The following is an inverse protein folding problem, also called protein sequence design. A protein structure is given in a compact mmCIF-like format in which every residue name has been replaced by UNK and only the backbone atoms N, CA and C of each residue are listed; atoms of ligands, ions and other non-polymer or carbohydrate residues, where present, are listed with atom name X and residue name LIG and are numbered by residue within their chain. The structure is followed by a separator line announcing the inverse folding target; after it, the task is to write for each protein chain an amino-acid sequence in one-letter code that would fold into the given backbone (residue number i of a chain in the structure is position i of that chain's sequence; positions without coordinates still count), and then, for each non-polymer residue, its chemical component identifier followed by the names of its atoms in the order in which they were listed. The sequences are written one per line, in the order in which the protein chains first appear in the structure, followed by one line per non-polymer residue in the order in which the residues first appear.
data_IF_305795288966
#
_entry.id   IF_305795288966
#
_cell.length_a   1.000
_cell.length_b   1.000
_cell.length_c   1.000
_cell.angle_alpha   90.00
_cell.angle_beta   90.00
_cell.angle_gamma   90.00
#
_symmetry.space_group_name_H-M   'P 1'
#
loop_
_entity.id
_entity.type
_entity.pdbx_description
1 polymer ?
#
# COMPACT_ATOMS: atom_id res chain seq x y z
N UNK A 1 -19.84 -24.75 -0.17
CA UNK A 1 -20.02 -24.05 -1.73
C UNK A 1 -20.42 -22.67 -1.05
N UNK A 2 -21.96 -22.59 -0.61
CA UNK A 2 -22.40 -21.13 -0.25
C UNK A 2 -22.07 -20.56 0.77
N UNK A 3 -21.64 -21.34 1.79
CA UNK A 3 -21.11 -20.83 3.36
C UNK A 3 -19.56 -20.02 2.91
N UNK A 4 -18.80 -20.27 2.34
CA UNK A 4 -16.94 -19.93 1.83
C UNK A 4 -17.71 -18.53 1.44
N UNK A 5 -18.39 -18.57 0.04
CA UNK A 5 -19.03 -17.68 -0.93
C UNK A 5 -19.58 -15.73 0.25
N UNK A 6 -20.75 -16.41 1.22
CA UNK A 6 -20.66 -15.44 2.14
C UNK A 6 -20.06 -15.09 2.79
N UNK A 7 -18.97 -15.75 3.35
CA UNK A 7 -18.01 -15.73 4.24
C UNK A 7 -17.53 -14.34 3.52
N UNK A 8 -16.89 -14.84 2.16
CA UNK A 8 -15.55 -13.93 1.76
C UNK A 8 -16.60 -12.64 1.32
N UNK A 9 -17.70 -12.48 1.00
CA UNK A 9 -18.65 -11.26 0.64
C UNK A 9 -19.08 -10.13 1.46
N UNK A 10 -19.11 -11.14 3.10
CA UNK A 10 -19.31 -10.76 3.80
C UNK A 10 -18.01 -9.75 4.82
N UNK A 11 -17.21 -10.64 4.71
CA UNK A 11 -15.60 -9.57 5.14
C UNK A 11 -15.01 -8.49 3.81
N UNK A 12 -15.38 -9.20 2.70
CA UNK A 12 -15.00 -7.72 1.93
C UNK A 12 -15.76 -6.72 1.82
N UNK A 13 -17.02 -6.44 2.24
CA UNK A 13 -18.05 -5.79 2.38
C UNK A 13 -17.70 -4.54 3.37
N UNK A 14 -17.62 -5.67 4.41
CA UNK A 14 -16.86 -5.04 6.12
C UNK A 14 -15.45 -4.51 6.00
N UNK A 15 -14.01 -5.46 4.98
CA UNK A 15 -13.40 -4.42 5.23
C UNK A 15 -13.29 -3.26 4.21
N UNK A 16 -13.97 -2.92 3.05
CA UNK A 16 -14.15 -2.47 1.86
C UNK A 16 -14.20 -0.74 3.11
N UNK A 17 -15.65 -0.89 3.37
CA UNK A 17 -16.32 -0.16 4.02
C UNK A 17 -15.29 0.71 4.85
N UNK A 18 -14.73 0.25 5.92
CA UNK A 18 -13.92 0.72 6.92
C UNK A 18 -12.91 1.48 6.30
N UNK A 19 -12.24 0.56 5.38
CA UNK A 19 -11.10 1.04 4.63
C UNK A 19 -11.27 2.56 3.72
N UNK A 20 -12.42 2.47 3.30
CA UNK A 20 -12.83 3.38 2.57
C UNK A 20 -13.06 4.66 3.77
N UNK A 21 -14.30 4.42 4.98
CA UNK A 21 -13.95 5.59 5.94
C UNK A 21 -12.95 6.20 6.24
N UNK A 22 -11.86 5.28 6.90
CA UNK A 22 -10.77 5.59 7.34
C UNK A 22 -9.45 6.41 6.05
N UNK A 23 -9.79 5.73 4.89
CA UNK A 23 -9.40 6.70 3.34
C UNK A 23 -9.96 8.10 3.26
N UNK A 24 -11.13 8.39 3.53
CA UNK A 24 -11.72 9.37 3.25
C UNK A 24 -11.85 10.38 4.43
N UNK A 25 -11.11 9.79 5.75
CA UNK A 25 -11.01 10.78 6.54
C UNK A 25 -9.71 11.72 6.65
N UNK A 26 -8.72 10.50 6.01
CA UNK A 26 -6.95 11.27 5.91
C UNK A 26 -6.93 12.74 6.08
N UNK A 27 -7.63 13.38 4.81
CA UNK A 27 -7.54 14.36 5.46
C UNK A 27 -7.86 15.37 6.50
N UNK A 28 -8.96 15.43 6.85
CA UNK A 28 -9.12 16.11 8.53
C UNK A 28 -8.56 15.34 9.36
N UNK A 29 -7.99 13.90 9.35
CA UNK A 29 -7.19 13.09 10.38
C UNK A 29 -5.60 13.96 11.01
N UNK A 30 -5.30 14.80 10.10
CA UNK A 30 -4.40 15.53 10.39
C UNK A 30 -4.04 17.34 9.99
N UNK A 31 -5.23 17.55 9.89
CA UNK A 31 -5.69 19.01 9.66
C UNK A 31 -5.41 19.88 10.83
N UNK A 32 -5.36 19.33 12.19
CA UNK A 32 -5.68 19.91 12.96
C UNK A 32 -4.17 19.88 14.24
N UNK A 33 -3.15 19.71 13.86
CA UNK A 33 -2.37 19.34 14.79
C UNK A 33 -1.22 20.12 13.93
N UNK A 34 -1.09 21.38 14.73
CA UNK A 34 -0.45 22.34 15.23
C UNK A 34 0.74 22.10 15.55
N UNK A 35 1.42 20.20 15.44
CA UNK A 35 2.69 20.53 15.51
C UNK A 35 2.93 20.60 17.78
N UNK A 36 4.14 20.42 17.82
CA UNK A 36 4.21 20.29 19.20
C UNK A 36 5.65 21.90 19.55
N UNK A 37 5.08 22.70 19.42
CA UNK A 37 5.87 24.25 19.54
C UNK A 37 6.91 24.31 20.55
N UNK A 38 6.36 24.01 21.66
CA UNK A 38 7.38 23.82 23.31
C UNK A 38 8.07 22.56 23.31
N UNK A 39 8.22 21.49 22.37
CA UNK A 39 9.07 20.58 22.69
C UNK A 39 9.97 19.99 21.70
N UNK A 40 10.99 19.61 22.06
CA UNK A 40 12.43 19.34 20.71
C UNK A 40 12.08 18.31 20.17
N UNK A 41 12.12 17.88 18.87
CA UNK A 41 12.08 16.79 18.09
C UNK A 41 12.60 15.62 19.37
N UNK A 42 13.83 15.43 19.71
CA UNK A 42 14.32 14.17 20.60
C UNK A 42 13.49 14.15 21.40
N UNK A 43 12.17 14.91 22.35
CA UNK A 43 11.23 14.80 22.96
C UNK A 43 9.76 14.38 22.66
N UNK A 44 9.41 13.96 21.41
CA UNK A 44 8.11 13.67 20.97
C UNK A 44 8.37 12.30 21.07
N UNK A 45 7.15 11.87 21.42
CA UNK A 45 6.81 10.79 21.42
C UNK A 45 6.69 10.24 19.75
N UNK A 46 6.50 8.92 19.60
CA UNK A 46 6.41 8.48 18.03
C UNK A 46 5.48 9.06 17.65
N UNK A 47 4.23 8.59 18.35
CA UNK A 47 2.68 9.30 17.41
C UNK A 47 3.04 11.14 17.54
N UNK A 48 3.63 11.37 18.80
CA UNK A 48 3.32 12.80 18.11
C UNK A 48 4.68 13.64 16.59
N UNK A 49 5.85 12.16 16.60
CA UNK A 49 6.34 12.88 15.63
C UNK A 49 5.98 12.63 14.36
N UNK A 50 5.22 11.54 14.29
CA UNK A 50 3.92 11.10 13.29
C UNK A 50 2.95 11.98 12.77
N UNK A 51 2.01 12.38 14.02
CA UNK A 51 1.35 13.66 13.67
C UNK A 51 1.73 14.95 13.19
N UNK A 52 3.46 15.31 13.51
CA UNK A 52 3.78 16.89 13.04
C UNK A 52 4.28 16.45 12.14
N UNK A 53 4.56 15.22 11.46
CA UNK A 53 5.26 15.00 10.36
C UNK A 53 3.85 14.93 8.84
N UNK A 54 3.11 14.44 9.30
CA UNK A 54 1.51 14.10 8.47
C UNK A 54 1.08 15.56 8.23
N UNK A 55 1.05 16.17 9.54
CA UNK A 55 0.58 17.54 9.84
C UNK A 55 1.13 18.85 9.34
N UNK A 56 2.71 18.77 8.94
CA UNK A 56 3.44 19.81 8.13
C UNK A 56 3.14 19.68 6.52
N UNK A 57 2.86 18.61 6.11
CA UNK A 57 2.21 18.88 4.27
C UNK A 57 1.08 17.40 4.72
N UNK A 58 0.21 17.54 4.26
CA UNK A 58 -1.11 16.80 3.59
C UNK A 58 -1.12 15.98 2.84
N UNK A 59 -0.25 16.22 1.68
CA UNK A 59 -0.12 16.01 0.47
C UNK A 59 -0.07 14.10 0.55
N UNK A 60 0.86 13.94 1.14
CA UNK A 60 1.00 12.66 1.93
C UNK A 60 -0.03 11.85 2.49
N UNK A 61 -0.92 12.24 3.28
CA UNK A 61 -1.67 11.64 4.08
C UNK A 61 -3.22 11.71 2.92
N UNK A 62 -3.09 12.42 2.03
CA UNK A 62 -4.15 12.47 1.35
C UNK A 62 -4.01 11.65 0.05
N UNK A 63 -3.08 11.24 -0.32
CA UNK A 63 -2.76 10.16 -1.38
C UNK A 63 -2.85 9.10 -0.60
N UNK A 64 -2.40 8.59 0.24
CA UNK A 64 -2.81 7.42 1.00
C UNK A 64 -3.59 6.73 1.46
N UNK A 65 -4.94 8.02 1.51
CA UNK A 65 -6.35 7.93 1.48
C UNK A 65 -6.92 8.04 0.47
N UNK A 66 -6.82 8.67 -0.93
CA UNK A 66 -7.14 8.36 -2.26
C UNK A 66 -7.15 6.87 -2.78
N UNK A 67 -5.84 6.63 -2.30
CA UNK A 67 -5.51 4.86 -2.91
C UNK A 67 -6.25 4.07 -1.59
N UNK A 68 -6.49 4.24 -0.31
CA UNK A 68 -7.21 3.48 0.37
C UNK A 68 -8.81 3.61 -1.00
N UNK A 69 -9.14 4.44 -0.29
CA UNK A 69 -10.65 4.98 -1.06
C UNK A 69 -10.80 4.48 -2.80
N UNK A 70 -9.90 4.18 -3.31
CA UNK A 70 -9.80 3.56 -4.94
C UNK A 70 -9.82 2.24 -5.12
N UNK A 71 -8.88 1.36 -3.86
CA UNK A 71 -9.03 0.19 -3.31
C UNK A 71 -10.01 -0.43 -2.76
N UNK A 72 -10.71 0.66 -1.88
CA UNK A 72 -12.17 -0.09 -1.17
C UNK A 72 -13.03 -0.03 -2.01
N UNK A 73 -13.37 1.13 -3.35
CA UNK A 73 -13.64 0.90 -4.23
C UNK A 73 -13.77 -0.10 -5.18
N UNK A 74 -12.84 -0.83 -5.51
CA UNK A 74 -12.63 -1.70 -6.43
C UNK A 74 -12.54 -3.15 -5.89
N UNK A 75 -12.33 -3.13 -4.33
CA UNK A 75 -13.07 -4.25 -3.53
C UNK A 75 -14.84 -5.15 -3.63
N UNK A 76 -15.75 -3.80 -4.00
CA UNK A 76 -16.69 -4.04 -3.80
C UNK A 76 -17.27 -4.56 -5.20
N UNK A 77 -16.29 -4.51 -6.25
CA UNK A 77 -16.96 -5.26 -7.49
C UNK A 77 -16.37 -6.52 -7.61
N UNK A 78 -17.48 -7.43 -8.11
CA UNK A 78 -16.40 -8.97 -8.58
C UNK A 78 -15.44 -9.39 -9.65
N UNK A 79 -15.22 -8.13 -10.22
CA UNK A 79 -14.62 -7.91 -11.17
C UNK A 79 -13.06 -7.93 -11.04
N UNK A 80 -13.10 -6.71 -10.15
CA UNK A 80 -11.98 -5.70 -9.89
C UNK A 80 -11.25 -6.15 -7.80
N UNK A 81 -11.87 -7.13 -7.44
CA UNK A 81 -11.61 -6.98 -6.11
C UNK A 81 -10.10 -7.60 -6.20
N UNK A 82 -9.64 -8.66 -6.74
CA UNK A 82 -8.14 -8.95 -6.89
C UNK A 82 -7.19 -7.53 -7.42
N UNK A 83 -7.52 -6.63 -7.44
CA UNK A 83 -6.97 -5.78 -7.95
C UNK A 83 -6.77 -4.86 -6.93
N UNK A 84 -8.56 -4.80 -6.33
CA UNK A 84 -8.48 -3.64 -5.18
C UNK A 84 -7.75 -4.33 -3.99
N UNK A 85 -7.36 -5.44 -3.68
CA UNK A 85 -6.38 -5.89 -3.00
C UNK A 85 -5.65 -6.18 -2.70
N UNK A 86 -4.74 -6.37 -4.03
CA UNK A 86 -3.30 -6.04 -4.44
C UNK A 86 -2.91 -4.73 -4.00
N UNK A 87 -4.02 -3.72 -4.50
CA UNK A 87 -3.89 -1.99 -4.16
C UNK A 87 -3.69 -2.12 -2.62
N UNK A 88 -4.86 -2.18 -1.92
CA UNK A 88 -4.57 -2.22 -0.41
C UNK A 88 -3.47 -2.87 0.58
N UNK A 89 -3.24 -3.98 -0.29
CA UNK A 89 -2.57 -4.68 0.64
C UNK A 89 -0.90 -3.74 1.15
N UNK A 90 -0.31 -3.37 0.25
CA UNK A 90 1.16 -2.56 0.51
C UNK A 90 0.88 -1.79 1.43
N UNK A 91 -0.53 -0.68 1.07
CA UNK A 91 -1.22 0.61 1.97
C UNK A 91 -0.93 0.10 3.45
N UNK A 92 -2.00 -0.87 3.32
CA UNK A 92 -2.44 -1.02 4.77
C UNK A 92 -1.08 -1.74 5.97
N UNK A 93 -0.29 -2.92 4.86
CA UNK A 93 1.07 -3.29 5.32
C UNK A 93 2.08 -1.75 6.02
N UNK A 94 2.04 -1.20 5.08
CA UNK A 94 2.68 0.11 5.55
C UNK A 94 2.02 1.20 6.73
N UNK A 95 0.93 1.07 6.55
CA UNK A 95 0.14 1.50 7.96
C UNK A 95 0.25 0.63 9.09
N UNK A 96 -0.36 -0.24 9.14
CA UNK A 96 0.85 -1.51 10.05
C UNK A 96 1.65 -0.94 11.02
N UNK A 97 3.12 -1.03 9.89
CA UNK A 97 4.19 -1.17 10.43
C UNK A 97 4.44 0.71 11.24
N UNK A 98 3.76 1.87 10.33
CA UNK A 98 3.93 3.19 10.97
C UNK A 98 3.10 2.89 12.51
N UNK A 99 2.28 2.59 12.53
CA UNK A 99 1.40 2.14 13.94
C UNK A 99 2.49 1.19 14.87
N UNK A 100 2.85 0.16 14.55
CA UNK A 100 3.74 -0.59 15.77
C UNK A 100 4.87 0.15 16.22
N UNK A 101 5.78 0.85 15.00
CA UNK A 101 6.77 1.23 15.25
C UNK A 101 7.05 2.94 15.72
N UNK A 102 5.98 3.98 15.48
CA UNK A 102 5.48 4.77 15.86
C UNK A 102 4.76 4.87 17.41
N UNK A 103 4.43 3.95 17.70
CA UNK A 103 3.43 3.10 19.31
C UNK A 103 2.25 4.37 18.87
N UNK A 104 1.60 3.89 17.93
CA UNK A 104 -0.32 4.90 17.43
C UNK A 104 -0.79 4.28 18.21
N UNK A 105 -1.59 4.72 18.80
CA UNK A 105 -3.37 4.38 19.31
C UNK A 105 -3.44 2.47 19.02
N UNK A 106 -3.37 1.82 20.31
CA UNK A 106 -3.42 0.60 20.32
C UNK A 106 -4.71 0.07 19.49
N UNK A 107 -5.82 0.94 19.84
CA UNK A 107 -7.04 0.85 18.79
C UNK A 107 -7.08 0.81 17.72
N UNK A 108 -6.70 1.78 17.22
CA UNK A 108 -5.81 2.19 15.41
C UNK A 108 -5.34 0.74 14.64
N UNK A 109 -4.18 0.71 15.90
CA UNK A 109 -3.01 -0.65 15.26
C UNK A 109 -3.79 -2.06 15.08
N UNK A 110 -4.78 -2.18 16.27
CA UNK A 110 -5.33 -3.47 16.09
C UNK A 110 -6.39 -3.44 14.80
N UNK A 111 -6.79 -2.55 14.69
CA UNK A 111 -8.12 -2.40 13.19
C UNK A 111 -7.09 -2.86 11.97
N UNK A 112 -6.06 -1.89 12.05
CA UNK A 112 -5.40 -1.91 11.01
C UNK A 112 -4.63 -3.26 10.46
N UNK A 113 -4.34 -4.16 11.65
CA UNK A 113 -3.81 -5.50 11.71
C UNK A 113 -4.71 -6.55 10.93
N UNK A 114 -6.44 -6.09 11.85
CA UNK A 114 -7.40 -6.99 11.31
C UNK A 114 -7.63 -6.91 9.83
N UNK A 115 -7.41 -5.55 9.66
CA UNK A 115 -8.07 -5.38 7.63
C UNK A 115 -6.87 -6.44 7.25
N UNK A 116 -5.83 -5.84 7.47
CA UNK A 116 -4.73 -6.34 6.37
C UNK A 116 -4.92 -7.77 6.75
N UNK A 117 -4.84 -8.53 7.77
CA UNK A 117 -5.30 -10.21 7.79
C UNK A 117 -6.38 -10.06 7.00
N UNK A 118 -7.41 -9.66 6.76
CA UNK A 118 -9.09 -9.59 5.84
C UNK A 118 -8.55 -9.89 4.66
N UNK A 119 -7.65 -8.80 4.27
CA UNK A 119 -7.02 -8.40 2.94
C UNK A 119 -6.14 -10.15 2.71
N UNK A 120 -5.11 -10.36 3.33
CA UNK A 120 -4.62 -11.42 2.99
C UNK A 120 -5.83 -13.09 3.25
N UNK A 121 -6.90 -12.80 3.80
CA UNK A 121 -7.64 -13.86 3.53
C UNK A 121 -8.23 -13.96 2.20
N UNK A 122 -8.59 -12.76 1.80
CA UNK A 122 -10.03 -12.21 0.76
C UNK A 122 -9.02 -13.06 -0.40
N UNK A 123 -7.36 -13.03 -0.73
CA UNK A 123 -6.23 -13.06 -1.76
C UNK A 123 -6.67 -14.50 -1.60
N UNK A 124 -6.06 -15.23 -0.73
CA UNK A 124 -5.84 -16.71 -0.18
C UNK A 124 -7.67 -17.41 -0.92
N UNK A 125 -9.01 -16.90 -0.75
CA UNK A 125 -9.89 -17.52 -1.48
C UNK A 125 -10.16 -17.37 -2.89
N UNK A 126 -9.34 -16.04 -3.42
CA UNK A 126 -8.79 -16.04 -4.87
C UNK A 126 -7.85 -16.68 -5.41
N UNK A 127 -7.13 -17.87 -5.03
CA UNK A 127 -5.50 -17.79 -5.33
C UNK A 127 -5.38 -18.88 -6.71
N UNK A 128 -6.50 -19.55 -6.58
CA UNK A 128 -6.73 -20.35 -8.03
C UNK A 128 -6.81 -19.32 -9.07
N UNK A 129 -7.10 -18.11 -9.15
CA UNK A 129 -7.02 -17.02 -10.05
C UNK A 129 -5.63 -16.17 -10.69
N UNK A 130 -5.01 -16.04 -9.09
CA UNK A 130 -3.86 -15.78 -8.77
C UNK A 130 -2.85 -16.24 -9.64
N UNK A 131 -3.01 -17.44 -9.42
CA UNK A 131 -2.18 -18.29 -10.12
C UNK A 131 -2.24 -18.80 -11.76
N UNK A 132 -3.76 -18.22 -12.18
CA UNK A 132 -3.39 -18.10 -13.76
C UNK A 132 -2.81 -16.95 -14.45
N UNK A 133 -3.39 -15.98 -13.35
CA UNK A 133 -3.14 -14.29 -13.40
C UNK A 133 -1.35 -14.42 -13.45
N UNK A 134 -1.17 -14.97 -12.69
CA UNK A 134 1.01 -15.82 -12.87
C UNK A 134 1.14 -15.94 -13.72
N UNK A 135 0.39 -16.97 -13.89
CA UNK A 135 1.17 -17.58 -15.57
C UNK A 135 1.10 -17.68 -16.79
N UNK A 136 0.04 -16.34 -16.81
CA UNK A 136 -0.16 -15.77 -18.11
C UNK A 136 1.18 -14.54 -17.95
N UNK A 137 1.38 -13.81 -16.47
CA UNK A 137 2.43 -12.65 -16.81
C UNK A 137 3.76 -13.17 -16.74
N UNK A 138 4.09 -14.42 -16.17
CA UNK A 138 5.51 -14.96 -15.81
C UNK A 138 5.83 -16.24 -17.23
N UNK A 139 4.87 -16.58 -17.71
CA UNK A 139 5.25 -18.08 -18.84
C UNK A 139 5.06 -17.77 -20.04
N UNK A 140 5.28 -16.29 -20.49
CA UNK A 140 5.54 -16.15 -21.82
C UNK A 140 7.14 -15.42 -22.46
N UNK A 141 7.53 -17.19 -22.09
CA UNK A 141 8.88 -17.11 -22.49
C UNK A 141 9.29 -17.35 -23.96
N UNK A 142 9.49 -16.00 -24.73
CA UNK A 142 10.00 -15.78 -26.38
C UNK A 142 11.65 -16.05 -25.60
N UNK A 143 12.53 -16.92 -26.14
CA UNK A 143 13.76 -17.11 -25.86
C UNK A 143 14.09 -16.51 -27.25
N UNK A 144 14.22 -14.65 -27.56
CA UNK A 144 14.61 -14.47 -28.76
C UNK A 144 15.96 -14.06 -28.43
N UNK A 145 17.37 -14.90 -28.85
CA UNK A 145 18.89 -14.72 -28.76
C UNK A 145 19.05 -13.18 -28.92
N UNK A 146 18.15 -12.42 -29.65
CA UNK A 146 18.66 -10.89 -29.52
C UNK A 146 18.17 -10.00 -28.83
N UNK A 147 17.56 -10.71 -27.85
CA UNK A 147 16.93 -9.97 -26.70
C UNK A 147 18.23 -9.90 -25.37
N UNK A 148 18.72 -10.77 -25.42
CA UNK A 148 20.06 -11.05 -24.73
C UNK A 148 21.64 -10.04 -24.78
N UNK A 149 21.44 -9.66 -26.11
CA UNK A 149 22.58 -8.97 -26.61
C UNK A 149 22.17 -7.57 -26.60
N UNK A 150 20.50 -7.33 -26.64
CA UNK A 150 19.92 -5.90 -26.70
C UNK A 150 19.93 -5.44 -24.75
N UNK A 151 19.56 -6.54 -23.97
CA UNK A 151 19.96 -6.39 -22.67
C UNK A 151 21.24 -6.21 -22.30
N UNK A 152 21.89 -6.46 -22.55
CA UNK A 152 23.58 -6.21 -22.48
C UNK A 152 23.96 -4.82 -22.63
N UNK A 153 23.68 -4.65 -23.81
CA UNK A 153 23.44 -3.35 -24.42
C UNK A 153 23.08 -1.94 -23.81
N UNK A 154 21.78 -2.27 -22.81
CA UNK A 154 21.21 -1.57 -22.48
C UNK A 154 21.51 -0.99 -21.13
N UNK A 155 21.92 -2.57 -20.33
CA UNK A 155 22.64 -2.51 -19.36
C UNK A 155 24.30 -1.51 -19.31
N UNK A 156 24.87 -1.97 -19.86
CA UNK A 156 26.25 -1.15 -20.30
C UNK A 156 26.04 0.31 -20.31
N UNK A 157 25.04 0.80 -21.35
CA UNK A 157 24.45 2.06 -21.51
C UNK A 157 23.72 2.42 -20.57
N UNK A 158 23.73 2.22 -19.48
CA UNK A 158 23.00 2.85 -17.65
C UNK A 158 23.98 2.66 -17.07
N UNK A 159 24.59 1.47 -16.88
CA UNK A 159 25.85 2.32 -16.35
C UNK A 159 26.67 3.08 -16.80
N UNK A 160 26.85 3.78 -18.22
CA UNK A 160 27.81 4.72 -18.35
C UNK A 160 26.87 6.18 -18.40
N UNK A 161 25.59 6.06 -18.55
CA UNK A 161 25.08 7.40 -17.79
C UNK A 161 24.86 7.56 -16.79
N UNK A 162 24.75 6.44 -15.71
CA UNK A 162 25.04 6.71 -14.46
C UNK A 162 26.25 7.14 -13.92
N UNK A 163 27.43 6.72 -14.60
CA UNK A 163 28.71 7.34 -13.84
C UNK A 163 28.65 9.00 -14.95
N UNK A 164 28.30 8.85 -15.86
CA UNK A 164 28.45 10.27 -16.40
C UNK A 164 27.65 11.34 -15.74
N UNK A 165 26.58 10.95 -15.68
CA UNK A 165 25.20 11.70 -14.50
C UNK A 165 26.56 12.28 -13.14
N UNK A 166 26.95 10.93 -12.60
CA UNK A 166 27.57 10.96 -11.61
C UNK A 166 28.96 11.90 -11.56
N UNK A 167 29.63 12.03 -12.39
CA UNK A 167 30.72 13.17 -12.69
C UNK A 167 30.19 14.37 -12.84
N UNK A 168 29.24 14.54 -13.62
CA UNK A 168 28.52 16.00 -14.15
C UNK A 168 27.98 16.93 -12.88
N UNK A 169 27.84 15.76 -11.40
CA UNK A 169 27.05 16.53 -10.40
C UNK A 169 28.85 16.68 -9.43
N UNK A 170 29.83 16.57 -9.59
CA UNK A 170 30.97 16.88 -8.81
C UNK A 170 31.55 18.50 -9.34
#
# INVERSE_FOLDING_TARGET
MPFQKIIERTLRYFVAFFIFVYGAAKPLQFSNNNGFPDKLVSELTGMELMWSFFGYTQTIPIIIGILQVTGALLLLSQRTKIIGALLLLPIMTNIVLFDIFYQVNTGATINAIVFLIILIVLLFFEQNKMTQIFKILTLKKTKDPKKNLLFVTSATLAAMLFFAYTFLQR
#
